data_IF_060785531854
#
_entry.id   IF_060785531854
#
_cell.length_a   1.000
_cell.length_b   1.000
_cell.length_c   1.000
_cell.angle_alpha   90.00
_cell.angle_beta   90.00
_cell.angle_gamma   90.00
#
_symmetry.space_group_name_H-M   'P 1'
#
loop_
_entity.id
_entity.type
_entity.pdbx_description
1 polymer ?
#
# COMPACT_ATOMS: atom_id res chain seq x y z
N UNK A 1 -12.73 -16.14 -7.94
CA UNK A 1 -12.90 -15.44 -8.79
C UNK A 1 -11.82 -14.03 -8.80
N UNK A 2 -11.19 -13.99 -10.19
CA UNK A 2 -10.47 -13.28 -10.74
C UNK A 2 -10.79 -11.98 -11.47
N UNK A 3 -10.48 -10.29 -11.11
CA UNK A 3 -10.49 -9.54 -11.87
C UNK A 3 -9.86 -9.34 -13.40
N UNK A 4 -10.16 -9.78 -14.48
CA UNK A 4 -9.75 -9.45 -15.51
C UNK A 4 -10.10 -8.31 -16.62
N UNK A 5 -9.42 -7.90 -17.40
CA UNK A 5 -9.68 -6.83 -18.18
C UNK A 5 -9.84 -6.83 -19.94
N UNK A 6 -10.20 -6.56 -20.65
CA UNK A 6 -10.83 -6.52 -22.04
C UNK A 6 -11.23 -5.46 -22.36
N UNK A 7 -10.55 -5.10 -23.45
CA UNK A 7 -10.46 -3.69 -24.31
C UNK A 7 -11.30 -4.24 -25.51
N UNK A 8 -11.91 -3.58 -26.21
CA UNK A 8 -12.93 -3.45 -27.18
C UNK A 8 -12.19 -3.06 -28.72
N UNK A 9 -12.63 -3.62 -29.56
CA UNK A 9 -11.85 -3.89 -30.71
C UNK A 9 -12.32 -2.21 -31.26
N UNK A 10 -13.97 -2.58 -31.33
CA UNK A 10 -14.00 -1.22 -31.51
C UNK A 10 -14.14 0.29 -31.39
N UNK A 11 -13.54 0.37 -29.77
CA UNK A 11 -12.87 1.52 -28.95
C UNK A 11 -13.80 1.90 -28.11
N UNK A 12 -14.61 1.40 -28.32
CA UNK A 12 -15.67 1.66 -26.79
C UNK A 12 -14.54 1.56 -25.24
N UNK A 13 -13.22 1.65 -25.57
CA UNK A 13 -12.93 1.22 -24.07
C UNK A 13 -12.41 0.43 -23.42
N UNK A 14 -12.00 0.10 -22.18
CA UNK A 14 -11.89 -1.09 -21.25
C UNK A 14 -13.21 -1.49 -20.07
N UNK A 15 -13.40 -2.75 -20.66
CA UNK A 15 -14.48 -3.29 -19.38
C UNK A 15 -13.35 -4.36 -18.29
N UNK A 16 -13.59 -4.16 -17.34
CA UNK A 16 -13.50 -5.29 -16.28
C UNK A 16 -14.24 -6.43 -15.91
N UNK A 17 -14.21 -7.83 -15.70
CA UNK A 17 -15.33 -8.73 -15.26
C UNK A 17 -14.34 -9.81 -14.49
N UNK A 18 -15.30 -10.15 -13.99
CA UNK A 18 -14.42 -11.55 -12.75
C UNK A 18 -14.88 -12.73 -13.51
N UNK A 19 -13.87 -13.38 -13.17
CA UNK A 19 -13.96 -14.97 -14.12
C UNK A 19 -13.19 -15.87 -13.27
N UNK A 20 -13.38 -17.24 -12.94
CA UNK A 20 -12.63 -18.21 -12.29
C UNK A 20 -11.28 -18.13 -13.36
N UNK A 21 -9.90 -18.54 -12.76
CA UNK A 21 -9.04 -18.85 -13.28
C UNK A 21 -8.61 -19.90 -14.15
N UNK A 22 -9.65 -21.10 -14.07
CA UNK A 22 -9.72 -21.92 -14.97
C UNK A 22 -10.82 -21.94 -16.25
N UNK A 23 -11.76 -20.76 -16.21
CA UNK A 23 -12.35 -21.01 -17.22
C UNK A 23 -12.82 -19.66 -17.59
N UNK A 24 -11.19 -18.76 -17.85
CA UNK A 24 -11.56 -17.55 -18.32
C UNK A 24 -11.49 -17.29 -20.16
N UNK A 25 -12.69 -16.70 -20.23
CA UNK A 25 -12.53 -16.49 -21.64
C UNK A 25 -11.63 -15.48 -22.14
N UNK A 26 -10.72 -15.68 -23.85
CA UNK A 26 -9.81 -14.72 -24.08
C UNK A 26 -10.73 -13.67 -24.96
N UNK A 27 -12.01 -13.56 -24.97
CA UNK A 27 -12.79 -12.55 -25.67
C UNK A 27 -14.19 -12.77 -25.27
N UNK A 28 -15.07 -11.45 -25.09
CA UNK A 28 -16.23 -11.34 -24.01
C UNK A 28 -16.67 -10.38 -25.16
N UNK A 29 -18.17 -10.11 -25.24
CA UNK A 29 -18.98 -9.46 -25.96
C UNK A 29 -18.92 -8.00 -25.13
N UNK A 30 -18.40 -6.99 -25.83
CA UNK A 30 -18.38 -5.32 -24.87
C UNK A 30 -19.64 -4.94 -24.57
N UNK A 31 -20.35 -4.42 -23.10
CA UNK A 31 -21.39 -4.01 -22.50
C UNK A 31 -21.89 -3.09 -23.35
N UNK A 32 -21.34 -2.35 -24.02
CA UNK A 32 -21.56 -0.91 -25.10
C UNK A 32 -21.89 -0.95 -26.41
N UNK A 33 -21.06 -1.52 -27.21
CA UNK A 33 -21.33 -2.04 -29.08
C UNK A 33 -21.86 -3.23 -28.92
N UNK A 34 -21.52 -4.54 -27.90
CA UNK A 34 -21.99 -5.81 -28.14
C UNK A 34 -20.74 -6.29 -28.90
N UNK A 35 -19.94 -5.62 -29.30
CA UNK A 35 -19.17 -6.33 -30.29
C UNK A 35 -17.59 -6.63 -29.64
N UNK A 36 -16.54 -8.18 -30.57
CA UNK A 36 -15.57 -8.27 -29.74
C UNK A 36 -14.59 -7.46 -29.04
N UNK A 37 -14.52 -7.83 -27.38
CA UNK A 37 -13.23 -7.51 -26.22
C UNK A 37 -12.51 -8.30 -25.75
N UNK A 38 -11.34 -7.88 -26.43
CA UNK A 38 -10.13 -9.13 -26.55
C UNK A 38 -9.66 -8.73 -24.85
N UNK A 39 -9.25 -10.35 -24.19
CA UNK A 39 -8.49 -10.23 -22.90
C UNK A 39 -7.09 -9.31 -23.38
N UNK A 40 -6.44 -8.19 -21.97
CA UNK A 40 -5.46 -7.77 -21.77
C UNK A 40 -4.66 -8.25 -20.49
N UNK A 41 -3.16 -8.01 -20.92
CA UNK A 41 -2.63 -7.85 -19.28
C UNK A 41 -2.99 -6.46 -19.30
N UNK A 42 -3.99 -6.84 -18.01
CA UNK A 42 -4.02 -5.36 -17.02
C UNK A 42 -2.65 -4.80 -16.27
N UNK A 43 -3.03 -3.74 -16.65
CA UNK A 43 -1.94 -2.84 -15.80
C UNK A 43 -2.26 -3.41 -14.32
N UNK A 44 -0.85 -3.62 -13.34
CA UNK A 44 -1.12 -4.12 -11.81
C UNK A 44 -1.63 -2.71 -10.99
N UNK A 45 -2.55 -2.35 -10.41
CA UNK A 45 -2.89 -1.54 -9.44
C UNK A 45 -2.30 -0.73 -8.77
N UNK A 46 -0.94 -0.77 -9.18
CA UNK A 46 -0.01 0.27 -8.48
C UNK A 46 -0.14 1.23 -7.34
N UNK A 47 -1.48 1.76 -8.11
CA UNK A 47 -1.77 2.93 -6.83
C UNK A 47 -2.10 2.74 -5.51
N UNK A 48 -2.67 1.31 -5.24
CA UNK A 48 -3.49 1.42 -4.11
C UNK A 48 -2.44 0.76 -3.49
N UNK A 49 -1.35 0.50 -3.52
CA UNK A 49 0.21 0.42 -2.64
C UNK A 49 0.95 1.36 -2.18
N UNK A 50 0.22 2.75 -2.29
CA UNK A 50 0.86 4.09 -1.59
C UNK A 50 0.74 4.76 -0.60
N UNK A 51 0.67 3.31 0.91
CA UNK A 51 0.54 3.51 1.77
C UNK A 51 2.03 3.30 2.91
N UNK A 52 1.59 3.62 4.09
CA UNK A 52 2.97 3.66 4.45
C UNK A 52 4.07 2.83 4.39
N UNK A 53 4.06 1.66 4.36
CA UNK A 53 4.86 0.74 3.50
C UNK A 53 5.80 0.99 2.53
N UNK A 54 5.11 2.08 1.03
CA UNK A 54 5.57 2.64 -0.16
C UNK A 54 6.72 3.77 0.60
N UNK A 55 5.92 4.49 1.33
CA UNK A 55 6.31 5.83 1.73
C UNK A 55 7.60 5.69 2.81
N UNK A 56 7.73 4.46 3.62
CA UNK A 56 9.23 4.28 4.11
C UNK A 56 9.94 3.49 3.16
N UNK A 57 9.75 2.74 2.32
CA UNK A 57 11.03 2.54 1.40
C UNK A 57 11.21 3.68 0.48
N UNK A 58 10.74 4.89 0.65
CA UNK A 58 11.10 6.22 -0.30
C UNK A 58 12.16 6.95 0.95
N UNK A 59 11.09 6.77 1.92
CA UNK A 59 12.47 7.39 2.82
C UNK A 59 13.74 6.99 3.48
N UNK A 60 13.81 5.76 3.44
CA UNK A 60 14.85 4.60 3.34
C UNK A 60 15.94 4.89 2.23
N UNK A 61 15.18 4.95 0.88
CA UNK A 61 15.79 5.18 -0.04
C UNK A 61 16.83 6.68 -0.10
N UNK A 62 15.61 7.41 0.59
CA UNK A 62 16.15 9.04 0.75
C UNK A 62 17.77 9.84 1.54
N UNK A 63 17.61 8.52 2.55
CA UNK A 63 18.87 8.74 3.70
C UNK A 63 20.14 8.69 2.81
N UNK A 64 20.53 7.75 1.55
CA UNK A 64 21.59 7.94 0.99
C UNK A 64 22.36 9.45 0.29
N UNK A 65 21.09 9.90 -0.25
CA UNK A 65 21.39 10.94 -0.87
C UNK A 65 20.84 12.12 0.53
N UNK A 66 20.04 12.47 0.61
CA UNK A 66 19.57 13.43 1.76
C UNK A 66 19.47 12.94 2.97
N UNK A 67 19.99 12.11 3.95
CA UNK A 67 20.01 11.95 5.37
C UNK A 67 19.16 13.10 6.02
N UNK A 68 18.14 12.79 6.93
CA UNK A 68 17.35 13.80 7.58
C UNK A 68 18.59 14.39 9.30
N UNK A 69 18.95 15.47 9.07
CA UNK A 69 19.84 16.30 9.80
C UNK A 69 18.79 16.75 10.69
N UNK A 70 19.16 16.58 11.99
CA UNK A 70 18.60 17.58 13.75
C UNK A 70 19.09 18.43 13.63
N UNK A 71 18.41 19.72 13.16
CA UNK A 71 18.46 20.79 13.76
C UNK A 71 18.84 21.41 15.18
N UNK A 72 17.90 20.45 16.38
CA UNK A 72 17.98 20.85 17.24
C UNK A 72 17.58 19.77 18.00
N UNK A 73 18.30 19.52 19.13
CA UNK A 73 17.23 18.21 20.50
C UNK A 73 16.47 18.28 20.37
N UNK A 74 15.79 16.80 20.16
CA UNK A 74 13.99 16.29 20.16
C UNK A 74 14.02 17.11 21.76
N UNK A 75 12.47 17.94 21.54
CA UNK A 75 11.77 18.84 22.74
C UNK A 75 12.02 17.31 23.84
N UNK A 76 12.58 18.12 25.05
CA UNK A 76 12.70 16.66 25.98
C UNK A 76 11.53 16.17 26.46
N UNK A 77 10.96 14.99 26.02
CA UNK A 77 9.89 14.16 26.68
C UNK A 77 9.51 14.39 27.88
N UNK A 78 8.22 14.33 28.11
CA UNK A 78 7.69 14.79 29.89
C UNK A 78 8.19 13.59 30.51
N UNK A 79 8.45 14.26 31.67
CA UNK A 79 9.11 14.02 33.07
C UNK A 79 7.90 12.64 33.01
N UNK A 80 8.93 11.13 33.40
CA UNK A 80 7.99 10.33 33.80
C UNK A 80 7.41 10.62 35.33
N UNK A 81 6.06 9.86 35.47
CA UNK A 81 5.48 10.27 36.96
C UNK A 81 6.71 9.32 37.71
N UNK A 82 7.41 9.61 38.66
CA UNK A 82 8.23 8.80 39.92
C UNK A 82 7.18 8.61 40.86
N UNK A 83 7.08 7.05 41.09
CA UNK A 83 6.62 6.16 42.03
C UNK A 83 7.43 6.89 43.62
N UNK A 84 6.02 8.06 44.41
CA UNK A 84 6.93 8.05 45.71
C UNK A 84 6.09 6.84 46.80
N UNK A 85 6.39 5.79 46.30
CA UNK A 85 5.94 4.62 47.22
C UNK A 85 6.93 4.34 48.30
N UNK A 86 6.21 4.35 49.93
CA UNK A 86 7.22 4.52 50.89
C UNK A 86 8.12 2.63 51.31
N UNK A 87 7.07 2.16 50.42
CA UNK A 87 7.69 0.53 50.56
C UNK A 87 8.86 0.45 49.41
N UNK A 88 9.80 1.36 49.08
CA UNK A 88 10.97 1.38 47.54
C UNK A 88 11.91 1.37 48.71
N UNK A 89 11.89 1.78 50.29
CA UNK A 89 12.90 2.39 51.01
C UNK A 89 13.27 0.92 51.53
N UNK A 90 12.44 -0.28 51.37
CA UNK A 90 12.69 -1.61 52.32
C UNK A 90 13.57 -2.78 50.72
N UNK A 91 13.40 -2.37 49.82
CA UNK A 91 14.46 -2.71 48.79
C UNK A 91 15.88 -2.65 49.15
N UNK A 92 16.29 -4.09 48.52
CA UNK A 92 17.78 -4.16 48.46
C UNK A 92 18.42 -2.96 47.77
N UNK A 93 19.61 -1.67 48.49
CA UNK A 93 20.19 -1.49 47.55
C UNK A 93 21.28 -1.76 46.66
N UNK A 94 21.56 -1.71 45.44
CA UNK A 94 22.20 -2.17 44.37
C UNK A 94 23.94 -1.25 45.36
#
# INVERSE_FOLDING_TARGET
MILYAFRCKSGCGITQQMHPMDTRPDEVACPTCRGPARRMIATPHLGRTAGAAMALHDATRATAERPAVVSSPTRAAPRRPVSTNPLHQTLPRP
#
